data_IF_651734509977
#
_entry.id   IF_651734509977
#
_cell.length_a   1.000
_cell.length_b   1.000
_cell.length_c   1.000
_cell.angle_alpha   90.00
_cell.angle_beta   90.00
_cell.angle_gamma   90.00
#
_symmetry.space_group_name_H-M   'P 1'
#
loop_
_entity.id
_entity.type
_entity.pdbx_description
1 polymer ?
#
# COMPACT_ATOMS: atom_id res chain seq x y z
N UNK A 1 17.57 -5.48 6.40
CA UNK A 1 17.37 -6.06 7.70
C UNK A 1 18.29 -7.56 7.43
N UNK A 2 18.93 -8.38 8.49
CA UNK A 2 20.13 -9.13 8.60
C UNK A 2 19.66 -10.48 8.67
N UNK A 3 19.76 -11.34 8.03
CA UNK A 3 19.45 -12.48 8.57
C UNK A 3 20.30 -13.60 8.60
N UNK A 4 21.09 -13.79 9.38
CA UNK A 4 22.03 -14.67 9.73
C UNK A 4 21.48 -15.55 10.75
N UNK A 5 21.53 -16.76 11.16
CA UNK A 5 21.40 -17.65 12.88
C UNK A 5 22.65 -17.20 13.38
N UNK A 6 22.60 -16.91 14.36
CA UNK A 6 24.04 -17.00 15.03
C UNK A 6 24.69 -18.99 15.19
N UNK A 7 23.99 -19.55 14.99
CA UNK A 7 23.79 -20.92 14.85
C UNK A 7 25.19 -21.61 14.05
N UNK A 8 24.97 -21.22 12.67
CA UNK A 8 25.76 -21.01 11.65
C UNK A 8 26.72 -20.47 11.71
N UNK A 9 27.78 -20.46 12.30
CA UNK A 9 29.20 -19.43 12.12
C UNK A 9 30.28 -19.19 11.11
N UNK A 10 29.70 -20.01 10.13
CA UNK A 10 30.19 -19.86 8.68
C UNK A 10 29.81 -19.43 7.59
N UNK A 11 28.43 -18.54 7.96
CA UNK A 11 27.47 -17.80 6.89
C UNK A 11 27.99 -16.63 7.18
N UNK A 12 28.24 -15.59 6.27
CA UNK A 12 28.32 -14.60 6.29
C UNK A 12 26.80 -13.76 6.74
N UNK A 13 27.29 -12.59 7.81
CA UNK A 13 25.67 -12.07 7.11
C UNK A 13 25.35 -11.27 5.78
N UNK A 14 24.56 -11.63 5.06
CA UNK A 14 24.07 -11.35 3.87
C UNK A 14 23.03 -9.73 3.90
N UNK A 15 23.67 -8.59 3.52
CA UNK A 15 22.38 -7.83 3.24
C UNK A 15 21.99 -7.73 2.20
N UNK A 16 21.01 -8.32 1.46
CA UNK A 16 20.06 -8.01 0.29
C UNK A 16 19.70 -7.06 0.16
N UNK A 17 20.35 -6.21 -0.39
CA UNK A 17 19.60 -4.99 -0.92
C UNK A 17 19.07 -4.58 -1.97
N UNK A 18 19.28 -5.13 -3.38
CA UNK A 18 19.36 -5.34 -4.70
C UNK A 18 18.40 -6.25 -5.18
N UNK A 19 17.19 -5.79 -6.19
CA UNK A 19 16.59 -6.80 -6.42
C UNK A 19 16.80 -7.48 -8.09
N UNK A 20 16.53 -8.64 -7.73
CA UNK A 20 16.80 -9.52 -8.72
C UNK A 20 15.25 -9.82 -9.56
N UNK A 21 15.47 -11.17 -9.63
CA UNK A 21 13.65 -11.63 -10.58
C UNK A 21 12.71 -11.66 -9.76
N UNK A 22 13.08 -11.24 -8.44
CA UNK A 22 12.36 -11.22 -7.38
C UNK A 22 12.65 -9.82 -6.61
N UNK A 23 11.71 -8.97 -5.87
CA UNK A 23 11.85 -7.58 -5.04
C UNK A 23 12.65 -8.72 -3.64
N UNK A 24 14.21 -7.90 -3.27
CA UNK A 24 14.70 -8.05 -2.49
C UNK A 24 14.47 -7.95 -0.79
N UNK A 25 14.29 -9.02 -0.02
CA UNK A 25 13.44 -8.64 1.40
C UNK A 25 13.77 -7.43 1.80
N UNK A 26 14.52 -6.95 1.81
CA UNK A 26 14.75 -5.39 2.57
C UNK A 26 13.42 -4.68 1.42
N UNK A 27 13.56 -4.94 0.33
CA UNK A 27 12.39 -3.61 -0.52
C UNK A 27 11.09 -4.28 -0.16
N UNK A 28 10.95 -5.30 0.00
CA UNK A 28 9.65 -5.89 0.24
C UNK A 28 9.11 -4.99 1.11
N UNK A 29 10.35 -5.19 2.91
CA UNK A 29 9.72 -4.78 3.89
C UNK A 29 9.61 -3.56 4.15
N UNK A 30 10.48 -2.52 2.93
CA UNK A 30 10.47 -1.24 2.69
C UNK A 30 8.73 -0.71 2.27
N UNK A 31 8.37 -1.51 1.43
CA UNK A 31 6.96 -2.05 0.77
C UNK A 31 5.52 -2.14 1.89
N UNK A 32 6.05 -3.07 2.37
CA UNK A 32 5.30 -3.55 3.71
C UNK A 32 4.95 -2.17 4.86
N UNK A 33 6.33 -1.87 4.82
CA UNK A 33 5.71 -0.46 6.08
C UNK A 33 4.97 0.62 5.89
N UNK A 34 4.71 0.57 4.37
CA UNK A 34 4.45 1.77 3.42
C UNK A 34 3.10 1.30 3.46
N UNK A 35 2.73 0.92 2.79
CA UNK A 35 1.45 -0.23 3.59
C UNK A 35 0.56 -0.07 4.85
N UNK A 36 1.34 -0.56 5.21
CA UNK A 36 1.19 -0.79 7.18
C UNK A 36 0.78 0.65 7.53
N UNK A 37 1.62 1.70 6.99
CA UNK A 37 1.27 3.02 7.53
C UNK A 37 -0.29 3.10 7.27
N UNK A 38 -0.49 3.02 5.90
CA UNK A 38 -1.84 3.51 5.44
C UNK A 38 -2.72 2.58 6.11
N UNK A 39 -2.69 1.54 6.91
CA UNK A 39 -3.54 0.68 6.97
C UNK A 39 -4.21 0.44 8.67
N UNK A 40 -2.46 0.93 9.37
CA UNK A 40 -3.01 1.38 10.80
C UNK A 40 -3.03 2.98 11.00
N UNK A 41 -2.97 3.77 10.27
CA UNK A 41 -2.66 5.12 10.28
C UNK A 41 -1.39 5.88 10.77
N UNK A 42 -0.13 4.46 11.32
CA UNK A 42 0.57 5.47 12.33
C UNK A 42 1.96 5.93 11.23
N UNK A 43 2.28 6.80 11.85
CA UNK A 43 3.37 8.01 10.98
C UNK A 43 4.60 6.83 10.93
N UNK A 44 5.14 6.42 12.21
CA UNK A 44 5.96 5.60 12.66
C UNK A 44 6.39 4.68 11.30
N UNK A 45 5.62 4.10 10.78
CA UNK A 45 5.53 3.04 9.82
C UNK A 45 6.01 3.54 8.11
N UNK A 46 5.72 4.52 7.78
CA UNK A 46 5.98 5.48 6.63
C UNK A 46 7.31 6.23 6.83
N UNK A 47 7.57 6.48 8.10
CA UNK A 47 8.66 7.18 8.27
C UNK A 47 9.87 6.23 8.34
N UNK A 48 9.40 4.60 8.61
CA UNK A 48 10.80 3.59 8.45
C UNK A 48 11.02 3.35 7.25
N UNK A 49 9.26 3.39 5.85
CA UNK A 49 9.50 2.98 4.80
C UNK A 49 10.59 3.92 3.87
N UNK A 50 10.33 5.36 4.37
CA UNK A 50 10.78 6.38 3.66
C UNK A 50 12.63 6.44 3.94
N UNK A 51 12.50 6.21 5.25
CA UNK A 51 14.20 5.97 5.89
C UNK A 51 15.13 4.99 4.79
N UNK A 52 14.19 3.54 4.84
CA UNK A 52 15.10 2.75 4.12
C UNK A 52 14.98 2.97 2.65
N UNK A 53 14.16 3.72 1.72
CA UNK A 53 14.13 3.99 0.48
C UNK A 53 15.19 5.25 0.10
N UNK A 54 15.33 6.52 1.11
CA UNK A 54 16.51 7.03 1.73
C UNK A 54 18.03 6.35 1.37
N UNK A 55 18.26 5.20 2.16
CA UNK A 55 19.57 4.98 2.30
C UNK A 55 19.91 3.93 0.89
N UNK A 56 19.53 4.05 0.22
CA UNK A 56 19.44 3.51 -0.93
C UNK A 56 19.52 4.30 -2.18
N UNK A 57 19.14 5.49 -2.15
CA UNK A 57 19.08 6.62 -3.31
C UNK A 57 20.66 6.91 -4.17
N UNK A 58 21.66 6.26 -3.29
CA UNK A 58 23.18 6.85 -3.88
C UNK A 58 23.51 5.66 -4.87
N UNK A 59 22.72 4.21 -4.89
CA UNK A 59 22.97 3.24 -5.00
C UNK A 59 22.11 2.82 -6.52
N UNK A 60 21.11 3.40 -6.54
CA UNK A 60 19.99 3.47 -7.87
C UNK A 60 20.47 4.33 -8.73
N UNK A 61 21.01 5.36 -9.02
CA UNK A 61 21.55 6.13 -9.56
C UNK A 61 22.55 5.17 -10.51
N UNK A 62 23.65 4.35 -9.92
CA UNK A 62 24.60 3.38 -10.27
C UNK A 62 23.84 2.74 -11.27
N UNK A 63 22.70 1.59 -10.45
CA UNK A 63 22.90 0.44 -10.76
C UNK A 63 20.64 0.12 -10.98
N UNK A 64 20.17 1.28 -11.74
CA UNK A 64 18.94 0.96 -11.05
C UNK A 64 18.05 0.22 -11.74
N UNK A 65 18.38 -0.93 -12.58
CA UNK A 65 17.93 -2.25 -12.97
C UNK A 65 17.64 -2.72 -12.18
N UNK A 66 18.75 -3.10 -10.92
CA UNK A 66 18.76 -3.79 -10.03
C UNK A 66 18.03 -3.29 -8.75
N UNK A 67 16.85 -2.62 -8.76
CA UNK A 67 16.35 -1.57 -7.73
C UNK A 67 14.59 -1.34 -8.05
N UNK A 68 14.30 -1.89 -8.94
CA UNK A 68 13.00 -1.55 -9.53
C UNK A 68 12.00 -1.76 -8.57
N UNK A 69 11.63 -2.22 -7.49
CA UNK A 69 11.16 -2.80 -6.44
C UNK A 69 11.25 -1.42 -5.81
N UNK A 70 12.16 -1.08 -5.52
CA UNK A 70 12.66 0.61 -4.51
C UNK A 70 11.82 1.79 -5.40
N UNK A 71 12.07 1.42 -6.70
CA UNK A 71 11.65 3.04 -7.60
C UNK A 71 10.38 2.72 -7.42
N UNK A 72 9.76 1.41 -7.26
CA UNK A 72 8.27 1.50 -7.34
C UNK A 72 7.88 2.53 -6.17
N UNK A 73 8.55 2.17 -4.85
CA UNK A 73 8.19 2.46 -3.64
C UNK A 73 8.18 4.09 -3.72
N UNK A 74 9.79 4.42 -4.14
CA UNK A 74 9.98 5.67 -4.04
C UNK A 74 8.93 6.75 -5.02
N UNK A 75 8.07 5.66 -6.14
CA UNK A 75 7.26 6.37 -6.85
C UNK A 75 5.93 6.82 -5.83
N UNK A 76 5.72 5.65 -5.42
CA UNK A 76 4.53 5.99 -4.22
C UNK A 76 4.58 6.51 -2.85
N UNK A 77 5.78 7.02 -2.57
CA UNK A 77 5.83 8.31 -2.05
C UNK A 77 5.46 9.66 -2.62
N UNK A 78 6.00 9.62 -3.54
CA UNK A 78 5.88 11.08 -4.60
C UNK A 78 4.46 11.17 -5.32
N UNK A 79 3.66 10.17 -5.16
CA UNK A 79 2.47 10.24 -5.68
C UNK A 79 1.22 10.04 -4.55
N UNK A 80 0.14 10.39 -4.44
CA UNK A 80 -0.95 10.28 -3.87
C UNK A 80 -1.14 8.59 -3.58
N UNK A 81 -1.53 8.49 -2.59
CA UNK A 81 -2.19 6.41 -2.42
C UNK A 81 -3.02 7.00 -2.71
N UNK A 82 -4.53 6.46 -3.28
CA UNK A 82 -5.51 6.32 -3.00
C UNK A 82 -5.85 4.88 -2.48
N UNK A 83 -7.10 5.34 -1.76
CA UNK A 83 -7.85 4.28 -0.83
C UNK A 83 -9.23 4.11 -1.10
N UNK A 84 -9.54 2.78 -1.76
CA UNK A 84 -10.91 2.22 -1.88
C UNK A 84 -11.85 1.56 -1.06
N UNK A 85 -12.14 1.87 -0.17
CA UNK A 85 -12.88 1.25 0.51
C UNK A 85 -14.61 1.02 0.54
N UNK A 86 -14.89 -0.45 0.56
CA UNK A 86 -16.09 -0.99 0.40
C UNK A 86 -16.44 -1.39 2.08
N UNK A 87 -17.76 -0.54 1.73
CA UNK A 87 -18.46 -0.94 3.37
C UNK A 87 -19.73 -1.40 3.63
N UNK A 88 -20.42 -2.71 3.95
CA UNK A 88 -21.84 -2.66 3.99
C UNK A 88 -21.73 -4.50 3.62
N UNK A 89 -23.02 -5.10 3.39
CA UNK A 89 -23.36 -6.54 3.68
C UNK A 89 -22.74 -6.97 1.98
N UNK A 90 -22.85 -5.68 1.01
CA UNK A 90 -22.70 -5.68 -0.14
C UNK A 90 -21.27 -5.83 -0.72
N UNK A 91 -20.20 -5.40 0.32
CA UNK A 91 -18.93 -5.05 0.41
C UNK A 91 -17.97 -5.53 -0.68
N UNK A 92 -18.50 -6.79 -0.54
CA UNK A 92 -17.03 -8.07 -1.40
C UNK A 92 -17.51 -7.72 -2.60
N UNK A 93 -19.02 -7.98 -3.30
CA UNK A 93 -19.34 -7.72 -4.81
C UNK A 93 -19.48 -6.15 -5.09
N UNK A 94 -19.35 -4.97 -4.33
CA UNK A 94 -19.16 -3.97 -4.84
C UNK A 94 -16.99 -3.75 -4.69
N UNK A 95 -16.06 -4.36 -4.15
CA UNK A 95 -15.01 -4.04 -4.35
C UNK A 95 -14.42 -4.33 -5.59
N UNK A 96 -14.74 -6.03 -5.64
CA UNK A 96 -14.93 -7.04 -6.80
C UNK A 96 -15.00 -6.33 -8.13
N UNK A 97 -16.69 -5.73 -8.44
CA UNK A 97 -16.49 -4.85 -9.41
C UNK A 97 -15.91 -3.70 -10.20
N UNK A 98 -14.74 -2.75 -8.80
CA UNK A 98 -14.11 -1.71 -9.41
C UNK A 98 -12.63 -2.54 -9.74
N UNK A 99 -12.04 -3.87 -8.86
CA UNK A 99 -10.83 -4.30 -9.29
C UNK A 99 -11.27 -5.23 -11.04
N UNK A 100 -12.21 -5.56 -11.37
CA UNK A 100 -12.23 -6.24 -12.26
C UNK A 100 -12.31 -5.24 -13.59
N UNK A 101 -12.80 -4.10 -13.24
CA UNK A 101 -13.06 -2.64 -14.45
C UNK A 101 -11.72 -2.30 -14.74
N UNK A 102 -10.64 -2.24 -13.62
CA UNK A 102 -9.41 -1.37 -13.87
C UNK A 102 -8.20 -1.00 -12.71
N UNK A 103 -7.42 -1.89 -13.44
CA UNK A 103 -5.65 -1.93 -12.35
C UNK A 103 -5.55 -0.28 -12.05
N UNK A 104 -5.35 0.10 -10.92
CA UNK A 104 -4.84 1.33 -10.72
C UNK A 104 -3.28 0.89 -9.70
N UNK A 105 -2.47 1.01 -10.40
CA UNK A 105 -1.26 1.11 -9.38
C UNK A 105 -1.46 2.30 -8.43
N UNK A 106 -0.51 1.99 -7.22
CA UNK A 106 -0.70 2.32 -5.81
C UNK A 106 -2.17 3.02 -5.05
N UNK A 107 -3.09 2.06 -5.04
CA UNK A 107 -4.37 1.82 -5.10
C UNK A 107 -4.13 0.87 -3.79
N UNK A 108 -5.08 1.12 -2.46
CA UNK A 108 -5.16 -0.03 -1.39
C UNK A 108 -6.70 0.19 -1.57
N UNK A 109 -6.93 -1.03 -1.44
CA UNK A 109 -8.16 -1.74 -1.77
C UNK A 109 -8.74 -2.26 -0.21
N UNK A 110 -9.90 -2.21 0.51
CA UNK A 110 -10.12 -2.59 1.43
C UNK A 110 -11.71 -2.79 1.08
N UNK A 111 -11.96 -4.22 2.16
CA UNK A 111 -13.48 -4.24 2.08
C UNK A 111 -13.80 -4.85 3.84
N UNK A 112 -14.99 -4.28 3.93
CA UNK A 112 -15.68 -4.49 5.40
C UNK A 112 -17.02 -4.92 5.23
N UNK A 113 -17.39 -6.15 5.96
CA UNK A 113 -19.06 -6.09 5.71
C UNK A 113 -19.53 -5.19 6.87
N UNK A 114 -19.11 -4.46 7.71
CA UNK A 114 -19.53 -3.47 8.70
C UNK A 114 -18.67 -2.44 9.15
N UNK A 115 -18.84 -1.42 9.92
CA UNK A 115 -17.85 -0.57 10.45
C UNK A 115 -16.56 -1.43 10.98
N UNK A 116 -15.82 -1.21 11.23
CA UNK A 116 -14.36 -1.89 11.88
C UNK A 116 -13.49 -0.69 12.36
N UNK A 117 -12.85 -1.61 12.94
CA UNK A 117 -11.71 -0.51 14.21
C UNK A 117 -10.47 -0.21 13.30
N UNK A 118 -10.37 -0.36 12.28
CA UNK A 118 -9.05 0.14 11.45
C UNK A 118 -9.65 1.35 11.05
N UNK A 119 -8.80 2.72 10.79
CA UNK A 119 -9.13 3.85 10.76
C UNK A 119 -9.49 4.08 9.27
N UNK A 120 -9.41 3.44 8.46
CA UNK A 120 -9.98 3.55 6.98
C UNK A 120 -11.38 2.62 7.04
N UNK A 121 -12.03 1.73 7.85
CA UNK A 121 -13.53 1.06 8.28
C UNK A 121 -13.91 2.08 9.51
N UNK A 122 -13.43 3.18 10.35
CA UNK A 122 -13.71 3.57 11.72
C UNK A 122 -14.39 4.61 11.14
N UNK A 123 -15.72 4.85 11.60
CA UNK A 123 -16.69 5.95 11.63
C UNK A 123 -17.58 5.68 10.29
N UNK A 124 -16.89 4.43 9.06
CA UNK A 124 -18.07 4.36 8.26
C UNK A 124 -19.04 3.32 8.31
N UNK A 125 -20.54 3.62 8.87
CA UNK A 125 -21.45 2.86 8.96
C UNK A 125 -22.74 3.45 7.91
N UNK A 126 -22.70 3.24 6.58
CA UNK A 126 -23.21 3.45 5.65
C UNK A 126 -24.66 2.66 5.97
N UNK A 127 -25.92 3.36 6.05
CA UNK A 127 -27.16 2.62 5.78
C UNK A 127 -27.02 1.84 4.82
N UNK A 128 -26.60 1.76 3.17
CA UNK A 128 -26.57 0.66 2.45
C UNK A 128 -24.83 0.71 1.86
N UNK A 129 -24.73 -0.20 1.71
CA UNK A 129 -23.20 -0.93 1.05
C UNK A 129 -22.63 0.46 0.25
N UNK A 130 -21.85 1.12 0.24
CA UNK A 130 -21.36 2.00 -0.18
C UNK A 130 -19.58 1.86 -0.24
N UNK A 131 -19.06 2.48 -1.31
CA UNK A 131 -17.70 3.09 -1.66
C UNK A 131 -17.40 4.05 -0.68
N UNK A 132 -15.91 4.25 -0.57
CA UNK A 132 -15.82 5.36 -0.07
C UNK A 132 -14.22 5.61 -0.62
N UNK A 133 -14.06 6.09 -1.66
CA UNK A 133 -12.71 6.93 -2.34
C UNK A 133 -12.23 7.54 -1.39
N UNK A 134 -10.89 7.99 -1.02
CA UNK A 134 -10.00 9.01 -0.46
C UNK A 134 -8.58 8.91 -1.33
N UNK A 135 -8.11 10.12 -0.92
CA UNK A 135 -6.85 10.67 -1.50
C UNK A 135 -6.22 10.68 -0.48
N UNK A 136 -4.34 10.28 0.27
CA UNK A 136 -4.34 11.47 0.72
C UNK A 136 -4.60 11.49 2.47
N UNK A 137 -5.82 10.24 2.61
CA UNK A 137 -6.59 10.12 3.72
C UNK A 137 -7.96 11.48 3.86
N UNK A 138 -7.94 11.80 2.68
CA UNK A 138 -9.13 12.78 2.78
C UNK A 138 -10.18 11.60 1.82
N UNK A 139 -11.55 11.48 2.08
CA UNK A 139 -12.65 11.17 1.11
C UNK A 139 -13.42 11.81 0.79
N UNK A 140 -13.50 11.63 -0.47
CA UNK A 140 -15.38 12.00 -1.07
C UNK A 140 -16.09 11.74 -0.52
N UNK A 141 -17.41 11.68 -0.65
CA UNK A 141 -18.66 12.06 -0.43
C UNK A 141 -18.95 10.27 -0.72
N UNK A 142 -19.72 9.15 0.63
CA UNK A 142 -19.20 7.81 -0.01
C UNK A 142 -21.00 8.04 -1.33
N UNK A 143 -20.76 6.49 -1.60
CA UNK A 143 -21.66 6.57 -3.03
C UNK A 143 -22.17 5.06 -3.40
N UNK A 144 -23.01 4.87 -3.54
CA UNK A 144 -23.31 3.01 -3.89
C UNK A 144 -23.09 2.78 -5.44
N UNK A 145 -23.44 4.18 -5.89
CA UNK A 145 -23.28 4.30 -7.42
C UNK A 145 -21.67 3.53 -7.80
N UNK A 146 -21.68 2.62 -9.04
CA UNK A 146 -20.67 1.81 -9.39
C UNK A 146 -19.92 3.00 -10.34
N UNK A 147 -20.75 4.05 -10.92
CA UNK A 147 -20.01 4.32 -12.44
C UNK A 147 -19.29 6.25 -11.33
N UNK A 148 -19.82 6.76 -10.53
CA UNK A 148 -19.82 7.51 -9.48
C UNK A 148 -18.45 7.18 -8.74
N UNK A 149 -18.35 5.88 -7.95
CA UNK A 149 -17.02 5.70 -7.75
C UNK A 149 -15.85 5.64 -8.25
N UNK A 150 -16.12 4.91 -9.71
CA UNK A 150 -15.37 4.52 -10.94
C UNK A 150 -14.54 6.51 -11.37
N UNK A 151 -15.53 7.08 -11.64
CA UNK A 151 -15.14 8.51 -11.96
C UNK A 151 -14.19 9.36 -10.73
N UNK A 152 -14.64 9.05 -9.63
CA UNK A 152 -13.82 9.50 -8.53
C UNK A 152 -12.31 8.68 -7.95
N UNK A 153 -12.74 7.92 -8.10
CA UNK A 153 -11.21 6.86 -8.36
C UNK A 153 -10.50 7.42 -9.32
N UNK A 154 -10.90 7.36 -10.81
CA UNK A 154 -9.89 7.55 -11.77
C UNK A 154 -9.65 9.09 -11.66
N UNK A 155 -9.56 10.09 -10.80
CA UNK A 155 -9.56 11.58 -10.69
C UNK A 155 -8.16 11.34 -10.40
#
# INVERSE_FOLDING_TARGET
YKYARESFAKWQEVIEIEDNVIPSANSFVAQFFGELAIFSGERTWAEKSSNMVSSIHGKVFKNGQNFSNWLIIALSHCYSSKEVVAIGAQSSTLLGYLTQSNYAPNTLYLQSPAEGTLPLTLRRNPLESAYFICKNGSCALPTSEKQVALDLWMQ
#
